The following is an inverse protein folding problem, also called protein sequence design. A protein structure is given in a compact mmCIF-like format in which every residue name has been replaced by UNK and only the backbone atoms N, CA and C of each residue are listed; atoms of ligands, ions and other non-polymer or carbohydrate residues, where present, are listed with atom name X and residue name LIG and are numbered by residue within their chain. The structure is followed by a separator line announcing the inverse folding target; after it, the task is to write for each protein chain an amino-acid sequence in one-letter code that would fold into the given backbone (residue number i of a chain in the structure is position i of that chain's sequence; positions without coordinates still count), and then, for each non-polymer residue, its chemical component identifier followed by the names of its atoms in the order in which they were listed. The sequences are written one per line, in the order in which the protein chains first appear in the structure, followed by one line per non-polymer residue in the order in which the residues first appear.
data_IF_882705718777
#
_entry.id   IF_882705718777
#
_cell.length_a   1.000
_cell.length_b   1.000
_cell.length_c   1.000
_cell.angle_alpha   90.00
_cell.angle_beta   90.00
_cell.angle_gamma   90.00
#
_symmetry.space_group_name_H-M   'P 1'
#
loop_
_entity.id
_entity.type
_entity.pdbx_description
1 polymer ?
#
# COMPACT_ATOMS: atom_id res chain seq x y z
N UNK A 1 -28.18 -0.35 0.90
CA UNK A 1 -27.03 0.67 0.18
C UNK A 1 -25.80 0.88 0.57
N UNK A 2 -24.85 0.13 0.04
CA UNK A 2 -23.44 -0.40 0.52
C UNK A 2 -22.61 1.00 -0.07
N UNK A 3 -22.27 1.87 1.24
CA UNK A 3 -21.85 2.94 0.83
C UNK A 3 -20.46 2.29 0.65
N UNK A 4 -20.42 2.52 -1.02
CA UNK A 4 -19.05 2.77 -2.65
C UNK A 4 -17.85 3.52 -1.33
N UNK A 5 -17.59 3.49 -0.58
CA UNK A 5 -16.62 3.88 -0.03
C UNK A 5 -15.30 3.54 0.57
N UNK A 6 -13.97 4.17 -0.21
CA UNK A 6 -12.62 3.65 0.01
C UNK A 6 -12.53 4.17 1.12
N UNK A 7 -11.96 3.24 1.72
CA UNK A 7 -10.90 3.63 3.36
C UNK A 7 -9.50 3.63 2.58
N UNK A 8 -9.03 4.79 3.10
CA UNK A 8 -7.50 5.59 3.01
C UNK A 8 -6.96 5.69 4.24
N UNK A 9 -5.69 5.48 4.31
CA UNK A 9 -4.97 5.62 5.37
C UNK A 9 -4.01 7.07 5.17
N UNK A 10 -3.94 7.76 5.58
CA UNK A 10 -2.67 8.65 5.81
C UNK A 10 -1.12 8.25 6.34
N UNK A 11 -0.16 8.50 5.89
CA UNK A 11 0.58 8.11 6.14
C UNK A 11 1.88 8.67 6.33
N UNK A 12 2.67 9.18 7.25
CA UNK A 12 3.96 10.07 7.17
C UNK A 12 5.01 9.71 6.02
N UNK A 13 5.21 10.53 5.09
CA UNK A 13 6.09 10.81 3.75
C UNK A 13 7.51 9.78 4.28
N UNK A 14 7.81 10.19 5.49
CA UNK A 14 9.51 9.48 6.21
C UNK A 14 9.40 8.73 6.84
N UNK A 15 8.46 8.65 7.96
CA UNK A 15 8.86 6.99 8.81
C UNK A 15 6.90 6.48 8.84
N UNK A 16 6.17 6.41 7.61
CA UNK A 16 5.37 5.78 7.16
C UNK A 16 4.37 5.89 8.12
N UNK A 17 4.06 5.98 9.68
CA UNK A 17 3.60 6.13 10.72
C UNK A 17 2.54 6.64 9.98
N UNK A 18 0.91 5.70 10.82
CA UNK A 18 -0.17 6.22 10.46
C UNK A 18 -0.33 7.71 10.99
N UNK A 19 -0.76 8.94 10.44
CA UNK A 19 -1.04 10.06 10.93
C UNK A 19 -2.78 10.24 11.08
N UNK A 20 -3.59 9.78 10.26
CA UNK A 20 -5.08 9.38 10.15
C UNK A 20 -5.55 8.24 8.94
N UNK A 21 -6.78 8.35 9.23
CA UNK A 21 -7.63 7.41 8.20
C UNK A 21 -8.84 8.58 7.54
N UNK A 22 -9.02 8.41 6.59
CA UNK A 22 -10.83 8.98 5.76
C UNK A 22 -11.23 7.86 5.00
N UNK A 23 -12.83 8.24 4.94
CA UNK A 23 -13.19 7.54 3.74
C UNK A 23 -13.99 8.21 2.30
N UNK A 24 -13.33 7.99 1.08
CA UNK A 24 -13.63 8.38 0.06
C UNK A 24 -14.91 7.72 -0.92
N UNK A 25 -15.12 8.05 -1.48
CA UNK A 25 -15.81 7.60 -2.67
C UNK A 25 -14.96 7.32 -3.82
N UNK A 26 -15.14 6.19 -4.66
CA UNK A 26 -14.18 5.36 -5.74
C UNK A 26 -14.26 6.69 -6.57
N UNK A 27 -15.06 7.70 -7.24
CA UNK A 27 -14.75 8.30 -8.01
C UNK A 27 -13.78 10.13 -7.65
N UNK A 28 -13.64 9.60 -6.47
CA UNK A 28 -13.14 10.99 -6.00
C UNK A 28 -11.47 10.30 -5.45
N UNK A 29 -10.67 9.32 -6.34
CA UNK A 29 -10.10 8.73 -5.67
C UNK A 29 -8.43 9.02 -5.61
N UNK A 30 -8.07 10.25 -5.34
CA UNK A 30 -7.06 11.35 -5.34
C UNK A 30 -6.26 10.60 -4.38
N UNK A 31 -4.97 9.64 -4.42
CA UNK A 31 -4.01 8.95 -3.73
C UNK A 31 -3.02 9.87 -3.88
N UNK A 32 -2.77 10.84 -4.55
CA UNK A 32 -1.77 11.65 -5.28
C UNK A 32 -1.47 12.47 -3.69
N UNK A 33 -0.87 12.56 -3.09
CA UNK A 33 -0.21 13.55 -1.96
C UNK A 33 -0.43 14.63 -2.04
N UNK A 34 -1.42 15.20 -1.03
CA UNK A 34 -1.79 16.44 -1.47
C UNK A 34 -0.35 17.38 -1.51
N UNK A 35 -0.61 18.99 -1.50
CA UNK A 35 0.62 19.83 -2.03
C UNK A 35 0.66 19.94 -0.24
N UNK A 36 0.01 19.94 0.39
CA UNK A 36 -0.12 20.75 2.20
C UNK A 36 0.64 19.24 2.94
N UNK A 37 1.11 20.07 3.80
CA UNK A 37 2.05 19.30 4.65
C UNK A 37 1.28 18.67 5.94
N UNK A 38 1.78 17.65 6.42
CA UNK A 38 0.97 17.33 7.56
C UNK A 38 2.08 16.87 8.55
N UNK A 39 1.29 17.54 9.84
CA UNK A 39 2.66 16.83 11.60
C UNK A 39 2.48 15.67 11.66
N UNK A 40 3.81 15.58 11.63
CA UNK A 40 3.85 13.78 11.96
C UNK A 40 4.19 13.86 13.44
N UNK A 41 3.38 13.21 14.41
CA UNK A 41 3.78 13.16 15.95
C UNK A 41 5.50 12.27 16.03
N UNK A 42 5.00 11.20 15.42
CA UNK A 42 6.41 10.46 15.26
C UNK A 42 7.91 11.34 14.89
N UNK A 43 7.71 12.39 13.77
CA UNK A 43 9.17 12.68 13.65
C UNK A 43 9.03 14.82 14.18
N UNK A 44 7.93 14.51 15.02
CA UNK A 44 8.03 16.44 15.34
C UNK A 44 8.43 17.34 14.61
N UNK A 45 7.58 16.81 13.19
CA UNK A 45 7.98 18.07 12.11
C UNK A 45 7.03 17.62 10.77
N UNK A 46 6.66 18.90 9.76
CA UNK A 46 5.63 18.95 9.44
C UNK A 46 6.45 18.11 7.95
N UNK A 47 5.64 17.40 7.59
CA UNK A 47 5.78 16.14 6.62
C UNK A 47 5.16 15.90 5.08
N UNK A 48 5.58 15.83 4.08
CA UNK A 48 4.28 15.39 2.95
C UNK A 48 3.72 13.85 3.29
N UNK A 49 2.28 14.02 3.28
CA UNK A 49 1.65 13.19 3.52
C UNK A 49 1.80 11.72 2.34
N UNK A 50 1.78 10.55 3.07
CA UNK A 50 1.82 9.56 1.45
C UNK A 50 -0.38 8.66 2.01
N UNK A 51 -0.84 8.92 1.00
CA UNK A 51 -1.96 8.19 0.67
C UNK A 51 -2.11 6.90 0.32
N UNK A 52 -2.30 5.73 1.16
CA UNK A 52 -2.41 4.33 0.58
C UNK A 52 -4.24 3.86 0.56
N UNK A 53 -4.81 2.96 0.25
CA UNK A 53 -5.86 2.15 0.53
C UNK A 53 -5.55 1.17 1.69
N UNK A 54 -6.67 1.43 2.35
CA UNK A 54 -7.00 0.40 3.66
C UNK A 54 -6.41 -1.32 3.00
N UNK A 55 -5.58 -2.09 3.69
CA UNK A 55 -5.62 -3.22 3.20
C UNK A 55 -4.41 -3.89 1.98
N UNK A 56 -4.02 -2.64 1.64
CA UNK A 56 -2.86 -2.56 0.54
C UNK A 56 -1.72 -3.46 1.28
N UNK A 57 -1.19 -3.99 2.54
CA UNK A 57 0.19 -4.45 2.93
C UNK A 57 -0.44 -5.97 2.96
N UNK A 58 -1.64 -5.92 3.46
CA UNK A 58 -2.46 -7.26 3.47
C UNK A 58 -2.18 -7.64 2.19
N UNK A 59 -2.75 -7.38 1.14
CA UNK A 59 -2.50 -7.67 -0.15
C UNK A 59 -1.22 -7.74 -0.53
N UNK A 60 -0.54 -7.08 -0.32
CA UNK A 60 0.73 -7.53 -0.85
C UNK A 60 1.50 -8.65 -0.16
N UNK A 61 1.43 -8.78 0.98
CA UNK A 61 1.50 -10.03 1.63
C UNK A 61 1.19 -11.47 1.01
N UNK A 62 -0.44 -11.48 0.80
CA UNK A 62 -0.80 -12.57 0.30
C UNK A 62 -0.41 -12.73 -1.25
N UNK A 63 -0.58 -11.83 -1.62
CA UNK A 63 0.55 -12.13 -3.17
C UNK A 63 1.96 -12.47 -3.29
N UNK A 64 2.95 -12.12 -2.03
CA UNK A 64 4.08 -12.46 -1.78
C UNK A 64 3.88 -14.60 -1.85
N UNK A 65 3.33 -14.50 -0.33
CA UNK A 65 2.67 -15.85 0.05
C UNK A 65 2.45 -16.95 -1.32
N UNK A 66 1.67 -16.21 -2.28
CA UNK A 66 1.11 -16.97 -3.52
C UNK A 66 2.37 -17.24 -4.14
N UNK A 67 3.59 -16.42 -4.34
CA UNK A 67 4.58 -16.82 -5.01
C UNK A 67 4.72 -18.18 -5.02
N UNK A 68 5.79 -19.15 -6.19
CA UNK A 68 6.07 -20.29 -6.39
C UNK A 68 7.57 -20.24 -5.71
N UNK A 69 7.52 -21.15 -4.86
CA UNK A 69 9.15 -20.65 -4.11
C UNK A 69 10.05 -20.94 -5.04
N UNK A 70 10.79 -20.06 -4.65
CA UNK A 70 12.19 -20.19 -5.55
C UNK A 70 12.96 -21.39 -5.64
N UNK A 71 12.96 -22.44 -6.71
CA UNK A 71 13.72 -23.67 -6.45
C UNK A 71 14.93 -23.02 -7.16
N UNK A 72 16.00 -24.09 -6.82
CA UNK A 72 17.65 -23.57 -7.43
C UNK A 72 17.26 -23.84 -8.80
N UNK A 73 17.69 -22.84 -9.84
CA UNK A 73 17.37 -23.01 -11.44
C UNK A 73 18.33 -24.37 -11.92
N UNK A 74 19.07 -25.08 -11.13
CA UNK A 74 19.65 -26.30 -11.35
C UNK A 74 18.43 -27.37 -11.37
N UNK A 75 17.15 -27.23 -10.32
CA UNK A 75 16.62 -28.23 -10.05
C UNK A 75 15.50 -28.05 -11.51
N UNK A 76 14.98 -27.32 -11.86
CA UNK A 76 14.10 -26.95 -12.77
C UNK A 76 14.91 -28.22 -14.24
N UNK A 77 13.64 -28.84 -13.92
CA UNK A 77 13.52 -30.21 -14.98
C UNK A 77 12.84 -29.75 -15.81
N UNK A 78 13.36 -28.24 -17.15
CA UNK A 78 12.86 -27.97 -17.83
C UNK A 78 12.55 -29.19 -19.06
N UNK A 79 11.03 -29.03 -19.72
CA UNK A 79 10.36 -30.39 -20.38
C UNK A 79 11.17 -30.37 -21.70
N UNK A 80 12.49 -31.56 -21.75
CA UNK A 80 13.28 -31.51 -23.12
C UNK A 80 12.16 -31.30 -24.53
N UNK A 81 10.84 -31.28 -24.52
CA UNK A 81 10.03 -31.43 -25.88
C UNK A 81 8.72 -30.58 -25.80
N UNK A 82 9.23 -29.33 -26.95
CA UNK A 82 7.46 -28.99 -27.56
C UNK A 82 7.13 -29.75 -28.40
#
# INVERSE_FOLDING_TARGET
MADDGLKVVQLCGECRNEIGNFTIKKENMMLSPSSEMVWCPACDKSVHEIREVDGRPESIQNEKDSYPRSVESRLLKLPEKW
#
